data_IF_188641628871
#
_entry.id   IF_188641628871
#
_cell.length_a   1.000
_cell.length_b   1.000
_cell.length_c   1.000
_cell.angle_alpha   90.00
_cell.angle_beta   90.00
_cell.angle_gamma   90.00
#
_symmetry.space_group_name_H-M   'P 1'
#
loop_
_entity.id
_entity.type
_entity.pdbx_description
1 polymer ?
#
# COMPACT_ATOMS: atom_id res chain seq x y z
N UNK A 1 -26.41 64.44 1.90
CA UNK A 1 -25.30 63.46 1.85
C UNK A 1 -25.54 61.76 1.56
N UNK A 2 -25.81 61.45 0.68
CA UNK A 2 -26.10 60.26 0.20
C UNK A 2 -24.90 59.21 0.15
N UNK A 3 -24.35 58.41 0.43
CA UNK A 3 -23.22 57.83 0.58
C UNK A 3 -23.29 56.58 -0.78
N UNK A 4 -22.25 57.50 -1.71
CA UNK A 4 -23.02 56.02 -3.17
C UNK A 4 -21.21 55.88 -3.03
N UNK A 5 -20.81 54.72 -2.00
CA UNK A 5 -19.67 53.92 -1.89
C UNK A 5 -20.08 52.63 -2.48
N UNK A 6 -19.54 52.26 -3.51
CA UNK A 6 -18.87 51.29 -3.71
C UNK A 6 -19.56 50.04 -4.30
N UNK A 7 -19.74 50.38 -5.42
CA UNK A 7 -20.65 49.21 -6.56
C UNK A 7 -19.69 48.97 -7.74
N UNK A 8 -18.41 49.14 -7.98
CA UNK A 8 -17.28 48.97 -9.16
C UNK A 8 -17.65 47.37 -9.62
N UNK A 9 -17.52 47.47 -10.89
CA UNK A 9 -18.26 46.07 -11.52
C UNK A 9 -16.48 45.27 -11.58
N UNK A 10 -15.45 45.93 -11.11
CA UNK A 10 -13.99 45.35 -11.53
C UNK A 10 -14.42 44.74 -9.96
N UNK A 11 -14.76 45.39 -8.73
CA UNK A 11 -14.39 44.77 -7.39
C UNK A 11 -15.17 43.34 -7.24
N UNK A 12 -16.86 43.12 -8.16
CA UNK A 12 -16.93 41.87 -7.92
C UNK A 12 -16.41 40.88 -8.49
N UNK A 13 -15.60 40.92 -9.49
CA UNK A 13 -14.65 39.98 -10.30
C UNK A 13 -13.65 39.55 -9.79
N UNK A 14 -12.55 40.41 -8.99
CA UNK A 14 -11.33 40.12 -8.48
C UNK A 14 -11.99 39.75 -7.10
N UNK A 15 -13.68 39.88 -6.18
CA UNK A 15 -13.54 39.09 -4.83
C UNK A 15 -14.14 37.82 -6.00
N UNK A 16 -14.82 37.15 -6.59
CA UNK A 16 -15.47 36.01 -7.29
C UNK A 16 -14.42 35.20 -7.65
N UNK A 17 -13.05 35.90 -8.16
CA UNK A 17 -12.20 34.97 -8.15
C UNK A 17 -11.02 34.71 -7.63
N UNK A 18 -11.20 35.52 -6.61
CA UNK A 18 -10.49 35.01 -5.29
C UNK A 18 -11.17 34.32 -4.53
N UNK A 19 -11.87 34.13 -4.08
CA UNK A 19 -13.36 33.25 -3.74
C UNK A 19 -13.05 31.86 -4.25
N UNK A 20 -12.69 31.80 -5.57
CA UNK A 20 -12.90 30.62 -6.53
C UNK A 20 -11.38 29.64 -6.00
N UNK A 21 -10.13 30.92 -6.22
CA UNK A 21 -8.89 29.96 -6.12
C UNK A 21 -8.96 29.60 -4.40
N UNK A 22 -10.01 30.56 -3.54
CA UNK A 22 -9.66 29.89 -2.05
C UNK A 22 -10.74 28.45 -2.28
N UNK A 23 -11.23 28.58 -3.06
CA UNK A 23 -12.24 27.14 -2.98
C UNK A 23 -11.03 25.88 -3.85
N UNK A 24 -10.49 26.61 -4.98
CA UNK A 24 -10.12 25.51 -5.64
C UNK A 24 -8.78 24.78 -4.88
N UNK A 25 -8.15 26.13 -3.80
CA UNK A 25 -6.58 25.23 -2.90
C UNK A 25 -7.36 24.74 -1.86
N UNK A 26 -8.45 25.02 -1.15
CA UNK A 26 -9.21 24.28 -0.15
C UNK A 26 -9.17 23.11 -0.73
N UNK A 27 -9.76 22.46 -1.79
CA UNK A 27 -9.93 21.22 -2.01
C UNK A 27 -8.70 20.38 -2.44
N UNK A 28 -7.81 21.02 -2.86
CA UNK A 28 -6.75 20.31 -3.95
C UNK A 28 -6.07 19.84 -2.20
N UNK A 29 -6.17 20.79 -1.13
CA UNK A 29 -4.92 20.88 0.54
C UNK A 29 -6.24 19.24 1.27
N UNK A 30 -7.81 19.66 0.63
CA UNK A 30 -8.23 18.38 1.38
C UNK A 30 -8.31 16.67 0.61
N UNK A 31 -7.84 17.32 -0.56
CA UNK A 31 -7.19 15.51 -1.21
C UNK A 31 -6.39 15.72 -1.18
N UNK A 32 -4.64 16.46 -1.03
CA UNK A 32 -3.76 15.81 -0.48
C UNK A 32 -3.23 15.37 0.57
N UNK A 33 -3.89 16.20 1.61
CA UNK A 33 -3.96 16.09 3.11
C UNK A 33 -3.56 14.81 3.42
N UNK A 34 -4.34 13.73 3.15
CA UNK A 34 -3.81 12.43 3.44
C UNK A 34 -2.37 11.66 2.88
N UNK A 35 -2.20 12.35 2.44
CA UNK A 35 -0.63 12.24 1.66
C UNK A 35 0.74 12.59 3.22
N UNK A 36 0.25 13.25 4.21
CA UNK A 36 0.98 13.94 5.55
C UNK A 36 1.46 12.28 5.82
N UNK A 37 0.53 11.54 5.24
CA UNK A 37 0.82 9.83 6.65
C UNK A 37 1.81 9.37 5.97
N UNK A 38 2.28 9.59 4.72
CA UNK A 38 3.56 9.06 4.05
C UNK A 38 4.77 9.40 4.86
N UNK A 39 4.74 10.27 5.71
CA UNK A 39 5.79 10.59 6.57
C UNK A 39 5.91 9.47 7.68
N UNK A 40 6.45 8.53 8.11
CA UNK A 40 6.74 7.03 8.50
C UNK A 40 6.68 7.44 10.22
N UNK A 41 7.05 8.23 10.67
CA UNK A 41 7.43 8.66 12.20
C UNK A 41 5.61 9.53 12.64
N UNK A 42 4.96 10.28 11.81
CA UNK A 42 4.04 10.76 12.42
C UNK A 42 3.14 9.67 11.62
N UNK A 43 2.70 8.68 10.94
CA UNK A 43 2.33 7.41 10.43
C UNK A 43 2.26 6.63 11.86
N UNK A 44 3.33 6.46 12.16
CA UNK A 44 3.32 5.18 13.27
C UNK A 44 2.57 5.83 15.03
N UNK A 45 3.03 6.59 15.13
CA UNK A 45 2.30 7.64 16.18
C UNK A 45 1.01 7.94 16.29
N UNK A 46 0.34 8.65 15.42
CA UNK A 46 -1.42 9.10 14.88
C UNK A 46 -1.84 8.19 14.28
N UNK A 47 -1.20 7.04 13.48
CA UNK A 47 -2.52 6.39 12.61
C UNK A 47 -1.53 4.73 13.03
N UNK A 48 -1.49 4.09 13.78
CA UNK A 48 -0.85 3.13 14.28
C UNK A 48 -1.53 1.82 13.41
N UNK A 49 -2.49 1.42 13.31
CA UNK A 49 -3.29 0.78 12.18
C UNK A 49 -3.16 0.82 11.14
N UNK A 50 -3.08 2.15 10.43
CA UNK A 50 -2.28 2.50 8.86
C UNK A 50 -0.94 2.04 9.20
N UNK A 51 0.06 2.14 9.66
CA UNK A 51 1.06 1.86 9.76
C UNK A 51 1.45 0.44 9.60
N UNK A 52 0.35 0.00 9.71
CA UNK A 52 0.40 -1.88 10.06
C UNK A 52 1.01 -2.32 11.00
N UNK A 53 1.00 -1.20 12.17
CA UNK A 53 0.94 -1.98 13.82
C UNK A 53 0.19 -3.06 13.81
N UNK A 54 0.40 -4.20 14.37
CA UNK A 54 -0.71 -5.75 14.88
C UNK A 54 0.11 -5.90 15.94
N UNK A 55 -0.49 -6.85 16.20
CA UNK A 55 0.06 -7.85 17.40
C UNK A 55 1.56 -8.01 17.49
N UNK A 56 1.51 -7.67 18.76
CA UNK A 56 3.77 -7.39 19.22
C UNK A 56 4.61 -8.76 19.23
N UNK A 57 3.73 -9.52 19.15
CA UNK A 57 4.40 -11.24 18.91
C UNK A 57 4.23 -11.69 17.68
N UNK A 58 4.01 -10.83 16.50
CA UNK A 58 3.92 -11.08 15.05
C UNK A 58 4.48 -10.35 14.10
N UNK A 59 4.87 -10.37 12.57
CA UNK A 59 5.43 -9.64 11.99
C UNK A 59 4.45 -10.03 10.64
N UNK A 60 3.94 -9.20 10.24
CA UNK A 60 3.06 -9.12 9.15
C UNK A 60 4.21 -9.06 7.94
N UNK A 61 4.11 -9.99 6.70
CA UNK A 61 5.22 -9.99 6.00
C UNK A 61 4.38 -9.54 4.29
N UNK A 62 5.13 -8.59 3.82
CA UNK A 62 4.08 -8.27 2.68
C UNK A 62 4.78 -8.20 1.49
N UNK A 63 4.37 -8.63 0.32
CA UNK A 63 4.77 -7.90 -0.78
C UNK A 63 4.36 -7.03 -1.78
N UNK A 64 4.89 -6.48 -2.33
CA UNK A 64 3.98 -5.01 -3.55
C UNK A 64 4.54 -5.42 -4.93
N UNK A 65 3.77 -4.86 -5.90
CA UNK A 65 4.30 -4.76 -7.31
C UNK A 65 3.75 -6.39 -7.97
N UNK A 66 3.92 -6.91 -7.69
CA UNK A 66 3.27 -8.57 -8.16
C UNK A 66 2.20 -8.89 -8.92
N UNK A 67 1.58 -10.12 -9.35
CA UNK A 67 2.74 -10.80 -9.55
C UNK A 67 3.83 -10.93 -10.85
N UNK A 68 4.78 -11.62 -10.86
CA UNK A 68 5.88 -11.28 -11.76
C UNK A 68 6.33 -12.48 -11.95
N UNK A 69 6.35 -13.16 -13.43
CA UNK A 69 6.47 -14.68 -13.71
C UNK A 69 8.28 -14.71 -13.72
N UNK A 70 8.69 -13.57 -13.91
CA UNK A 70 10.42 -13.76 -13.55
C UNK A 70 10.81 -14.04 -12.13
N UNK A 71 10.36 -13.55 -10.98
CA UNK A 71 10.56 -13.17 -9.52
C UNK A 71 9.72 -13.71 -8.75
N UNK A 72 8.41 -13.97 -8.61
CA UNK A 72 7.04 -14.34 -7.87
C UNK A 72 7.56 -15.62 -7.40
N UNK A 73 7.16 -16.50 -8.18
CA UNK A 73 7.56 -17.96 -8.31
C UNK A 73 8.64 -18.37 -7.13
N UNK A 74 9.90 -17.97 -7.48
CA UNK A 74 11.18 -18.08 -6.12
C UNK A 74 11.37 -17.46 -4.63
N UNK A 75 9.93 -16.71 -4.61
CA UNK A 75 9.67 -16.11 -3.67
C UNK A 75 8.40 -17.09 -2.79
N UNK A 76 7.43 -17.60 -3.37
CA UNK A 76 6.56 -18.14 -2.97
C UNK A 76 7.47 -20.17 -3.02
N UNK A 77 8.37 -20.58 -3.37
CA UNK A 77 9.00 -21.45 -3.31
C UNK A 77 9.91 -21.24 -2.11
N UNK A 78 10.08 -20.38 -1.15
CA UNK A 78 11.01 -20.01 -0.30
C UNK A 78 10.00 -19.94 0.99
N UNK A 79 9.10 -19.40 0.78
CA UNK A 79 8.04 -19.15 1.75
C UNK A 79 7.11 -20.78 2.07
N UNK A 80 6.97 -21.77 0.43
CA UNK A 80 6.68 -22.93 0.96
C UNK A 80 7.76 -23.76 1.76
N UNK A 81 9.28 -23.23 1.30
CA UNK A 81 9.87 -24.24 2.37
C UNK A 81 10.22 -23.73 4.02
N UNK A 82 9.74 -22.78 4.08
CA UNK A 82 9.42 -22.22 5.22
C UNK A 82 7.81 -22.38 6.33
N UNK A 83 7.18 -22.81 5.39
CA UNK A 83 5.71 -23.01 5.57
C UNK A 83 5.22 -21.85 6.02
N UNK A 84 5.53 -20.86 5.26
CA UNK A 84 4.81 -19.51 6.21
C UNK A 84 4.15 -19.06 4.99
N UNK A 85 2.97 -18.17 5.33
CA UNK A 85 2.59 -17.19 3.93
C UNK A 85 2.24 -16.17 4.59
N UNK A 86 2.13 -15.28 3.30
CA UNK A 86 2.20 -13.56 2.96
C UNK A 86 1.35 -12.82 2.68
N UNK A 87 1.25 -11.68 3.11
CA UNK A 87 0.20 -10.87 1.93
C UNK A 87 0.83 -10.20 0.78
N UNK A 88 0.13 -10.58 -0.33
CA UNK A 88 0.65 -9.94 -1.54
C UNK A 88 -0.30 -8.63 -2.06
N UNK A 89 0.38 -7.82 -1.91
CA UNK A 89 -0.07 -6.38 -3.02
C UNK A 89 -0.11 -6.40 -4.38
N UNK A 90 -0.76 -6.65 -5.01
CA UNK A 90 -0.84 -7.02 -6.54
C UNK A 90 -1.18 -5.58 -7.23
N UNK A 91 -0.38 -5.32 -8.21
CA UNK A 91 -1.10 -4.48 -9.32
C UNK A 91 -2.22 -5.08 -10.14
N UNK A 92 -3.34 -4.66 -10.64
CA UNK A 92 -3.90 -5.08 -11.11
C UNK A 92 -3.63 -5.21 -12.75
N UNK A 93 -2.58 -4.11 -13.30
CA UNK A 93 -1.97 -5.12 -14.45
C UNK A 93 -1.21 -5.97 -14.51
N UNK A 94 -0.75 -6.40 -13.57
CA UNK A 94 0.21 -7.52 -13.51
C UNK A 94 -0.83 -8.74 -12.96
N UNK A 95 -1.51 -8.74 -12.34
CA UNK A 95 -2.45 -9.86 -12.77
C UNK A 95 -3.02 -9.84 -13.72
N UNK A 96 -3.56 -8.82 -14.64
CA UNK A 96 -3.96 -9.17 -16.22
C UNK A 96 -3.08 -9.76 -16.95
N UNK A 97 -1.82 -9.24 -16.51
CA UNK A 97 -0.97 -10.31 -17.46
C UNK A 97 -0.48 -11.97 -16.96
N UNK A 98 -0.67 -12.23 -16.18
CA UNK A 98 0.18 -13.47 -15.35
C UNK A 98 -1.77 -13.65 -14.72
N UNK A 99 -2.46 -13.97 -14.63
CA UNK A 99 -3.83 -14.40 -13.80
C UNK A 99 -3.75 -15.63 -13.51
N UNK A 100 -3.04 -17.05 -13.82
CA UNK A 100 -2.37 -18.11 -13.28
C UNK A 100 -1.42 -17.73 -12.36
N UNK A 101 -0.65 -17.03 -12.05
CA UNK A 101 0.26 -16.57 -10.90
C UNK A 101 -0.41 -16.06 -10.02
N UNK A 102 -1.36 -15.31 -9.85
CA UNK A 102 -2.23 -14.85 -9.28
C UNK A 102 -2.95 -15.76 -8.34
N UNK A 103 -3.86 -16.95 -9.20
CA UNK A 103 -4.45 -17.97 -8.49
C UNK A 103 -3.37 -18.98 -7.90
N UNK A 104 -2.11 -18.72 -8.43
CA UNK A 104 -1.36 -19.89 -7.78
C UNK A 104 -0.48 -19.45 -6.22
N UNK A 105 -0.44 -17.89 -6.06
CA UNK A 105 0.02 -17.36 -4.79
C UNK A 105 -1.02 -18.08 -4.03
N UNK A 106 -2.80 -17.35 -4.69
CA UNK A 106 -3.72 -17.57 -3.86
C UNK A 106 -4.05 -18.56 -3.35
N UNK A 107 -4.12 -19.88 -4.37
CA UNK A 107 -3.60 -21.73 -3.60
C UNK A 107 -2.98 -21.89 -3.04
N UNK A 108 -1.75 -21.46 -2.94
CA UNK A 108 -0.51 -21.90 -2.10
C UNK A 108 -0.79 -21.34 -0.31
N UNK A 109 -2.17 -20.71 -0.10
CA UNK A 109 -2.61 -20.26 0.92
C UNK A 109 -2.15 -18.55 1.31
N UNK A 110 -1.46 -17.81 0.57
CA UNK A 110 -1.02 -16.58 0.97
C UNK A 110 -2.43 -15.74 0.52
N UNK A 111 -1.95 -14.57 1.64
CA UNK A 111 -3.27 -13.59 1.59
C UNK A 111 -3.16 -12.65 0.13
N UNK A 112 -3.66 -12.16 -0.32
CA UNK A 112 -3.85 -11.43 -1.84
C UNK A 112 -4.71 -9.67 -1.48
N UNK A 113 -3.87 -8.98 -1.70
CA UNK A 113 -4.61 -7.53 -1.70
C UNK A 113 -4.20 -6.71 -2.89
N UNK A 114 -4.84 -5.22 -2.61
CA UNK A 114 -4.52 -4.91 -4.13
C UNK A 114 -3.67 -3.39 -3.37
N UNK A 115 -3.15 -3.35 -5.07
CA UNK A 115 -1.80 -1.87 -5.07
C UNK A 115 -2.11 -1.19 -5.71
N UNK A 116 -3.73 -0.84 -6.37
CA UNK A 116 -3.83 -0.33 -7.59
C UNK A 116 -3.92 -0.76 -9.01
N UNK A 117 -4.03 -0.53 -10.05
CA UNK A 117 -4.19 -0.84 -11.55
C UNK A 117 -2.50 -0.73 -12.01
N UNK A 118 -2.59 0.79 -12.45
CA UNK A 118 -1.51 1.06 -12.79
C UNK A 118 -0.14 1.57 -11.00
N UNK A 119 1.22 1.44 -11.03
CA UNK A 119 1.59 1.87 -9.75
C UNK A 119 1.87 3.55 -10.30
N UNK A 120 1.12 4.07 -9.71
CA UNK A 120 0.85 5.71 -10.10
C UNK A 120 0.01 6.38 -8.78
N UNK A 121 0.92 7.58 -8.93
CA UNK A 121 0.30 8.53 -7.74
C UNK A 121 -1.06 8.55 -7.23
N UNK A 122 -1.94 8.21 -6.37
CA UNK A 122 -3.18 8.59 -6.00
C UNK A 122 -3.70 10.15 -6.03
N UNK A 123 -2.62 11.12 -5.46
CA UNK A 123 -2.39 12.76 -5.43
C UNK A 123 -2.56 13.17 -6.07
N UNK A 124 -2.00 12.89 -7.55
CA UNK A 124 -1.71 13.21 -8.50
C UNK A 124 -2.98 12.94 -9.82
N UNK A 125 -3.97 12.21 -9.23
CA UNK A 125 -5.26 11.84 -10.24
C UNK A 125 -6.74 12.13 -9.65
N UNK A 126 -8.13 12.45 -10.14
CA UNK A 126 -9.16 13.14 -9.70
C UNK A 126 -9.64 11.82 -8.97
N UNK A 127 -10.67 12.31 -7.48
CA UNK A 127 -10.67 11.17 -6.77
C UNK A 127 -11.82 10.11 -8.17
N UNK A 128 -12.47 10.44 -9.26
CA UNK A 128 -12.99 9.46 -10.03
C UNK A 128 -12.18 8.44 -10.66
N UNK A 129 -10.79 8.92 -11.13
CA UNK A 129 -9.96 8.24 -11.70
C UNK A 129 -9.23 7.19 -10.99
N UNK A 130 -9.17 7.72 -9.36
CA UNK A 130 -8.84 6.75 -8.44
C UNK A 130 -9.92 5.69 -8.61
N UNK A 131 -11.17 6.12 -7.94
CA UNK A 131 -11.55 5.18 -7.46
C UNK A 131 -12.31 4.17 -8.66
N UNK A 132 -12.11 4.42 -10.29
CA UNK A 132 -11.94 3.62 -11.00
C UNK A 132 -11.11 2.53 -11.27
N UNK A 133 -9.71 3.07 -10.76
CA UNK A 133 -8.93 2.22 -10.96
C UNK A 133 -8.99 1.27 -10.54
N UNK A 134 -8.72 1.34 -8.90
CA UNK A 134 -9.42 0.77 -7.95
C UNK A 134 -10.02 0.31 -7.91
N UNK A 135 -11.43 -0.02 -8.35
CA UNK A 135 -12.03 -0.86 -8.41
C UNK A 135 -11.89 -1.90 -9.80
N UNK A 136 -11.09 -1.61 -10.63
CA UNK A 136 -10.84 -2.36 -11.71
C UNK A 136 -9.41 -3.37 -11.08
N UNK A 137 -8.34 -2.62 -10.54
CA UNK A 137 -7.57 -3.87 -9.70
C UNK A 137 -8.64 -4.75 -8.94
N UNK A 138 -9.11 -4.18 -7.86
CA UNK A 138 -9.75 -4.90 -6.88
C UNK A 138 -10.81 -6.29 -7.84
N UNK A 139 -11.59 -5.95 -8.82
CA UNK A 139 -12.23 -7.10 -9.43
C UNK A 139 -11.44 -8.17 -10.49
N UNK A 140 -9.92 -7.00 -10.80
CA UNK A 140 -8.79 -8.14 -11.27
C UNK A 140 -8.30 -9.50 -10.53
N UNK A 141 -8.13 -8.79 -9.60
CA UNK A 141 -7.72 -9.70 -8.02
C UNK A 141 -8.81 -10.59 -8.18
N UNK A 142 -9.89 -10.55 -7.48
CA UNK A 142 -10.61 -11.13 -7.26
C UNK A 142 -11.10 -12.38 -8.00
N UNK A 143 -11.42 -11.90 -9.34
CA UNK A 143 -11.48 -12.94 -10.52
C UNK A 143 -10.54 -13.63 -10.83
N UNK A 144 -9.39 -13.23 -10.77
CA UNK A 144 -8.02 -14.05 -10.88
C UNK A 144 -7.93 -15.17 -9.83
N UNK A 145 -8.22 -14.57 -8.48
CA UNK A 145 -7.91 -15.75 -7.43
C UNK A 145 -8.86 -16.25 -6.63
N UNK A 146 -9.80 -15.81 -7.20
CA UNK A 146 -11.08 -16.50 -6.44
C UNK A 146 -11.95 -16.28 -4.85
N UNK A 147 -10.59 -15.38 -4.29
CA UNK A 147 -10.54 -14.69 -3.06
C UNK A 147 -11.08 -13.09 -3.21
N UNK A 148 -11.91 -12.72 -2.14
CA UNK A 148 -12.11 -10.90 -1.69
C UNK A 148 -11.02 -10.74 -1.14
N UNK A 149 -9.91 -9.55 -2.07
CA UNK A 149 -9.15 -8.79 -1.39
C UNK A 149 -10.29 -8.09 -0.03
N UNK A 150 -9.32 -7.50 1.29
CA UNK A 150 -9.31 -6.95 2.10
C UNK A 150 -8.56 -6.11 2.47
N UNK A 151 -7.42 -5.61 2.16
CA UNK A 151 -6.81 -4.59 2.22
C UNK A 151 -5.69 -4.25 0.71
N UNK A 152 -5.74 -2.48 0.96
CA UNK A 152 -5.16 -1.99 -0.33
C UNK A 152 -4.06 -1.04 0.37
N UNK A 153 -2.90 -1.26 -0.54
CA UNK A 153 -1.87 -0.18 -0.01
C UNK A 153 -1.76 0.78 -1.33
N UNK A 154 -1.56 1.71 -1.48
CA UNK A 154 -1.45 3.26 -2.41
C UNK A 154 -0.32 2.79 -2.55
N UNK A 155 0.01 3.06 -3.79
CA UNK A 155 1.32 3.39 -4.74
C UNK A 155 2.07 4.37 -4.01
N UNK A 156 3.58 4.17 -3.85
CA UNK A 156 4.61 4.84 -2.95
C UNK A 156 4.46 4.90 -1.80
N UNK A 157 3.29 4.49 -0.93
CA UNK A 157 2.82 4.70 0.30
C UNK A 157 2.25 6.04 0.73
N UNK A 158 1.52 6.67 -0.56
CA UNK A 158 0.52 8.20 -0.69
C UNK A 158 -0.92 7.99 -1.09
N UNK A 159 -1.38 8.59 -0.15
CA UNK A 159 -2.88 8.38 0.07
C UNK A 159 -3.21 9.75 -0.50
N UNK A 160 -4.62 9.57 -0.91
CA UNK A 160 -5.41 10.72 -0.88
C UNK A 160 -7.11 10.74 -0.57
N UNK A 161 -7.38 11.69 -0.27
CA UNK A 161 -9.17 11.60 0.24
C UNK A 161 -9.82 10.70 -0.99
N UNK A 162 -9.72 10.26 -2.41
CA UNK A 162 -10.18 10.22 -3.57
C UNK A 162 -10.02 8.48 -3.17
N UNK A 163 -8.59 8.34 -2.81
CA UNK A 163 -8.41 6.73 -2.41
C UNK A 163 -8.84 6.24 -0.95
N UNK A 164 -8.84 7.21 -0.44
CA UNK A 164 -9.71 6.15 1.41
C UNK A 164 -10.97 6.36 0.42
N UNK A 165 -11.57 7.35 0.39
CA UNK A 165 -13.07 7.07 -0.06
C UNK A 165 -12.95 5.79 -0.84
N UNK A 166 -12.63 5.67 -1.95
CA UNK A 166 -12.84 4.63 -2.67
C UNK A 166 -12.17 3.05 -2.17
N UNK A 167 -11.14 2.96 -1.48
CA UNK A 167 -10.95 2.05 -0.86
C UNK A 167 -12.30 1.51 0.30
N UNK A 168 -12.76 2.53 0.73
CA UNK A 168 -14.27 2.43 2.01
C UNK A 168 -15.54 1.71 1.19
N UNK A 169 -15.79 2.11 0.06
CA UNK A 169 -16.55 1.70 -1.01
C UNK A 169 -16.71 0.23 -1.43
N UNK A 170 -15.15 -0.28 -1.78
CA UNK A 170 -15.03 -1.62 -2.13
C UNK A 170 -15.01 -2.82 -0.71
N UNK A 171 -15.05 -2.00 0.60
CA UNK A 171 -14.39 -2.75 1.54
C UNK A 171 -13.28 -3.10 2.16
N UNK A 172 -12.38 -2.43 1.28
CA UNK A 172 -11.02 -2.44 1.65
C UNK A 172 -10.63 -1.25 2.40
N UNK A 173 -9.36 -2.19 3.64
CA UNK A 173 -9.06 -1.26 4.52
C UNK A 173 -7.05 -1.23 4.00
N UNK A 174 -7.34 0.70 4.12
CA UNK A 174 -5.96 0.86 3.49
C UNK A 174 -4.81 0.20 4.92
N UNK A 175 -3.67 0.21 4.53
CA UNK A 175 -2.45 -0.35 5.12
C UNK A 175 -1.48 -0.13 4.66
N UNK A 176 -0.71 0.44 5.35
CA UNK A 176 1.20 0.93 4.43
C UNK A 176 2.12 -0.37 5.39
N UNK A 177 2.93 0.29 5.85
CA UNK A 177 4.17 -0.38 6.52
C UNK A 177 4.81 0.51 7.73
N UNK A 178 5.81 -0.58 8.48
CA UNK A 178 6.65 -0.14 9.83
C UNK A 178 7.75 -0.48 9.42
N UNK A 179 8.29 -1.69 8.72
CA UNK A 179 9.24 -1.70 8.66
C UNK A 179 9.83 -1.85 6.40
N UNK A 180 11.08 -1.88 6.17
CA UNK A 180 11.12 -2.10 4.65
C UNK A 180 12.66 -2.03 4.77
N UNK A 181 12.63 -3.01 3.19
CA UNK A 181 13.82 -3.03 2.90
C UNK A 181 14.44 -1.99 2.06
N UNK A 182 13.61 -1.14 1.10
CA UNK A 182 14.65 -0.41 0.28
C UNK A 182 15.41 -1.03 -0.57
N UNK A 183 14.97 -2.05 -1.00
CA UNK A 183 15.20 -2.68 -2.31
C UNK A 183 15.56 -1.39 -3.35
N UNK A 184 14.65 -1.03 -3.44
CA UNK A 184 14.80 -0.33 -4.75
C UNK A 184 15.65 1.02 -5.03
N UNK A 185 16.39 0.45 -4.22
CA UNK A 185 17.63 2.07 -3.76
C UNK A 185 18.51 2.04 -5.00
N UNK A 186 19.25 2.53 -5.08
CA UNK A 186 20.25 2.13 -6.41
C UNK A 186 21.49 1.00 -5.65
N UNK A 187 22.24 0.16 -5.71
CA UNK A 187 23.25 -0.87 -5.48
C UNK A 187 22.39 -1.60 -4.41
N UNK A 188 21.35 -1.24 -3.82
CA UNK A 188 20.29 -2.48 -2.81
C UNK A 188 21.18 -3.86 -3.72
N UNK A 189 21.74 -4.37 -1.80
CA UNK A 189 22.38 -6.07 -2.08
C UNK A 189 21.28 -6.70 -0.70
N UNK A 190 20.73 -8.07 -0.64
CA UNK A 190 20.37 -8.84 0.13
C UNK A 190 21.02 -8.28 1.48
N UNK A 191 22.23 -7.95 1.68
CA UNK A 191 22.52 -7.63 2.98
C UNK A 191 22.24 -5.49 3.68
N UNK A 192 22.03 -4.95 3.13
CA UNK A 192 21.65 -3.96 2.83
C UNK A 192 19.85 -3.62 2.78
N UNK A 193 19.17 -4.78 2.06
CA UNK A 193 18.27 -4.73 2.57
C UNK A 193 17.60 -5.29 3.95
N UNK A 194 18.60 -6.47 3.92
CA UNK A 194 18.18 -6.90 5.95
C UNK A 194 18.45 -6.09 6.42
N UNK A 195 19.84 -5.66 6.65
CA UNK A 195 20.16 -4.44 7.63
C UNK A 195 19.33 -3.51 7.75
N UNK A 196 18.57 -2.93 6.52
CA UNK A 196 17.37 -1.93 6.82
C UNK A 196 16.07 -1.81 7.65
N UNK A 197 15.78 -3.40 7.10
CA UNK A 197 14.43 -4.35 7.85
C UNK A 197 15.08 -4.31 9.16
N UNK A 198 15.86 -5.18 9.74
CA UNK A 198 16.37 -5.02 10.89
C UNK A 198 16.36 -3.80 11.71
N UNK A 199 16.63 -3.09 11.70
CA UNK A 199 17.01 -1.98 11.89
C UNK A 199 15.18 -1.34 12.48
N UNK A 200 14.32 -1.57 12.01
CA UNK A 200 12.90 -1.03 12.47
C UNK A 200 11.91 -2.64 12.59
N UNK A 201 12.61 -3.45 12.45
CA UNK A 201 12.12 -4.81 13.11
C UNK A 201 11.35 -4.88 14.31
N UNK A 202 10.67 -4.47 14.68
CA UNK A 202 9.82 -5.00 15.82
C UNK A 202 8.39 -5.54 15.81
N UNK A 203 8.61 -6.46 16.83
CA UNK A 203 6.96 -7.00 16.99
C UNK A 203 5.68 -6.37 16.67
N UNK A 204 5.22 -6.50 16.04
CA UNK A 204 3.78 -5.76 15.62
C UNK A 204 4.03 -4.93 14.18
N UNK A 205 5.18 -5.24 13.60
CA UNK A 205 5.46 -5.08 12.30
C UNK A 205 5.27 -5.47 11.39
N UNK A 206 4.64 -4.62 10.14
CA UNK A 206 4.90 -4.78 8.81
C UNK A 206 5.71 -4.90 8.23
N UNK A 207 6.15 -6.02 7.34
CA UNK A 207 7.32 -5.28 6.27
C UNK A 207 6.97 -5.36 5.37
N UNK A 208 7.59 -4.43 4.04
CA UNK A 208 7.68 -3.91 2.86
C UNK A 208 8.69 -4.30 2.36
N UNK A 209 8.82 -5.69 1.14
CA UNK A 209 9.41 -6.01 0.07
C UNK A 209 8.66 -6.17 -1.26
N UNK A 210 9.56 -5.94 -2.33
CA UNK A 210 9.09 -6.07 -3.69
C UNK A 210 9.34 -7.55 -4.03
N UNK A 211 8.30 -7.79 -4.84
CA UNK A 211 8.15 -9.23 -5.08
C UNK A 211 8.49 -9.46 -6.46
N UNK A 212 8.84 -7.92 -7.43
CA UNK A 212 8.72 -7.75 -8.64
C UNK A 212 9.55 -6.53 -9.11
N UNK A 213 10.59 -6.55 -10.06
CA UNK A 213 11.12 -5.30 -10.44
C UNK A 213 10.12 -4.03 -10.99
N UNK A 214 8.77 -4.83 -11.58
CA UNK A 214 8.54 -3.76 -12.03
C UNK A 214 8.09 -2.48 -12.36
N UNK A 215 8.40 -1.71 -11.26
CA UNK A 215 8.41 -0.55 -10.86
C UNK A 215 10.01 -0.24 -9.73
N UNK A 216 10.66 -0.71 -10.01
CA UNK A 216 12.47 -0.95 -9.43
C UNK A 216 13.05 -0.95 -10.39
N UNK A 217 14.32 -0.92 -10.25
CA UNK A 217 15.97 -1.14 -10.59
C UNK A 217 15.88 -2.67 -11.05
N UNK A 218 16.48 -3.03 -11.81
CA UNK A 218 16.31 -4.57 -11.92
C UNK A 218 17.13 -5.16 -11.08
N UNK A 219 16.77 -6.52 -10.40
CA UNK A 219 17.43 -6.80 -9.46
C UNK A 219 17.18 -6.61 -7.95
N UNK A 220 16.40 -5.88 -8.04
CA UNK A 220 15.45 -5.18 -6.50
C UNK A 220 14.88 -6.63 -5.63
N UNK A 221 14.25 -7.12 -6.91
CA UNK A 221 13.20 -8.40 -6.34
C UNK A 221 14.36 -9.48 -5.52
N UNK A 222 15.00 -9.45 -6.36
CA UNK A 222 16.37 -10.44 -6.36
C UNK A 222 17.50 -10.45 -5.10
N UNK A 223 17.21 -9.09 -4.95
CA UNK A 223 18.08 -8.36 -3.62
C UNK A 223 17.22 -8.71 -1.95
N UNK A 224 15.77 -8.89 -2.44
CA UNK A 224 14.29 -8.68 -1.25
C UNK A 224 14.60 -10.06 -0.87
N UNK A 225 14.87 -11.43 -2.45
CA UNK A 225 14.73 -12.04 -2.47
C UNK A 225 15.50 -13.27 -1.10
N UNK A 226 17.02 -12.47 -1.51
CA UNK A 226 18.19 -13.21 -0.97
C UNK A 226 18.34 -12.83 0.28
N UNK A 227 17.46 -11.42 0.86
CA UNK A 227 17.62 -10.66 2.41
C UNK A 227 16.31 -11.25 3.12
N UNK A 228 15.34 -12.01 2.57
CA UNK A 228 14.26 -13.33 3.24
C UNK A 228 14.74 -14.28 4.26
N UNK A 229 15.74 -15.33 4.55
CA UNK A 229 16.24 -16.23 4.70
C UNK A 229 16.96 -15.57 5.98
N UNK A 230 17.56 -14.47 6.13
CA UNK A 230 18.05 -13.74 7.59
C UNK A 230 17.01 -12.86 7.83
N UNK A 231 16.18 -12.64 7.16
CA UNK A 231 14.90 -11.78 8.00
C UNK A 231 13.92 -13.25 8.35
N UNK A 232 13.65 -14.42 7.84
CA UNK A 232 12.82 -14.99 8.73
C UNK A 232 13.53 -15.54 10.10
N UNK A 233 14.72 -15.97 9.90
CA UNK A 233 15.87 -16.47 11.03
C UNK A 233 15.62 -15.12 12.11
N UNK A 234 16.02 -13.93 11.82
CA UNK A 234 16.15 -12.95 13.16
C UNK A 234 14.75 -12.60 13.37
N UNK A 235 13.57 -12.99 12.93
CA UNK A 235 12.10 -12.86 13.35
C UNK A 235 12.31 -14.06 14.19
N UNK A 236 12.49 -15.89 13.77
CA UNK A 236 12.60 -16.60 14.83
C UNK A 236 13.72 -16.54 16.31
N UNK A 237 14.55 -15.95 16.14
CA UNK A 237 15.39 -16.24 16.95
C UNK A 237 14.73 -14.66 17.84
N UNK A 238 13.97 -13.68 17.59
CA UNK A 238 13.33 -13.11 18.44
C UNK A 238 11.97 -13.27 18.93
N UNK A 239 11.63 -14.57 18.64
CA UNK A 239 10.31 -15.58 19.12
C UNK A 239 9.29 -15.11 18.45
N UNK A 240 9.72 -13.87 17.63
CA UNK A 240 8.13 -13.55 16.24
C UNK A 240 7.71 -14.69 15.53
N UNK A 241 6.60 -14.34 15.41
CA UNK A 241 5.46 -15.11 14.51
C UNK A 241 5.51 -14.39 12.99
N UNK A 242 5.71 -14.90 12.20
CA UNK A 242 5.70 -14.34 10.45
C UNK A 242 4.69 -15.05 9.82
N UNK A 243 3.71 -13.98 9.28
CA UNK A 243 2.66 -14.25 8.84
C UNK A 243 1.50 -13.19 7.59
N UNK A 244 0.55 -13.77 7.56
CA UNK A 244 -0.37 -12.20 6.81
C UNK A 244 -1.05 -11.11 7.47
N UNK A 245 -1.21 -10.16 6.71
CA UNK A 245 -2.17 -9.20 7.32
C UNK A 245 -3.54 -9.27 8.36
N UNK A 246 -3.94 -10.79 7.79
CA UNK A 246 -5.49 -10.96 8.86
C UNK A 246 -4.76 -11.43 9.96
N UNK A 247 -3.64 -11.97 9.36
CA UNK A 247 -3.27 -12.52 11.16
C UNK A 247 -2.59 -11.78 12.10
N UNK A 248 -2.02 -11.08 11.19
CA UNK A 248 -1.41 -9.79 12.61
C UNK A 248 -2.47 -9.19 13.57
N UNK A 249 -3.83 -9.10 13.29
CA UNK A 249 -4.77 -8.45 13.98
C UNK A 249 -5.50 -7.16 13.15
N UNK A 250 -5.00 -7.15 12.04
CA UNK A 250 -5.36 -5.82 11.57
C UNK A 250 -6.34 -6.38 10.88
N UNK A 251 -7.96 -6.21 11.70
CA UNK A 251 -9.05 -6.96 11.09
C UNK A 251 -9.61 -5.55 10.15
N UNK A 252 -10.74 -5.94 9.21
CA UNK A 252 -11.40 -4.72 8.44
C UNK A 252 -12.45 -4.73 9.70
N UNK A 253 -12.89 -3.53 9.91
CA UNK A 253 -13.61 -3.23 10.72
C UNK A 253 -14.88 -2.79 9.46
N UNK A 254 -15.53 -4.31 8.74
CA UNK A 254 -16.74 -4.35 8.17
C UNK A 254 -17.76 -4.55 9.35
N UNK A 255 -18.62 -3.42 9.02
CA UNK A 255 -19.48 -2.58 9.54
C UNK A 255 -20.41 -3.85 10.49
N UNK A 256 -20.35 -3.66 12.13
CA UNK A 256 -21.95 -4.21 12.72
C UNK A 256 -22.94 -4.17 11.26
N UNK A 257 -23.57 -5.24 10.89
CA UNK A 257 -25.00 -5.74 10.31
C UNK A 257 -25.19 -5.51 11.59
N UNK A 258 -26.31 -4.58 11.77
CA UNK A 258 -27.46 -4.52 12.69
C UNK A 258 -28.70 -5.65 12.37
#
# INVERSE_FOLDING_TARGET
MTDEGDNCPHNRRYRGAALAGLTAAGLAVAHAGPGLTAVGPLRRRLFPRLAGLGKPGHVALTFDDGPDPVSTPAFLDLLAARRLHATFFMLGSMVARAPQLAAEIAAAGHEVAVHGWDHRYTILRSPWDVSSDLARAHDAVAEATGQRPRFFRPPYGVLSSGAIVAAQRLGLTPVLWSSWGKEWAPGATPDSVFATVARHLTGGATVLLHDSDCTSPPGAAAAALGALPWLLDECSARGLAVGTLAGHGLRHDGGRAG
#
